data_IF_914002510511
#
_entry.id   IF_914002510511
#
_cell.length_a   1.000
_cell.length_b   1.000
_cell.length_c   1.000
_cell.angle_alpha   90.00
_cell.angle_beta   90.00
_cell.angle_gamma   90.00
#
_symmetry.space_group_name_H-M   'P 1'
#
loop_
_entity.id
_entity.type
_entity.pdbx_description
1 polymer ?
#
# COMPACT_ATOMS: atom_id res chain seq x y z
N UNK A 1 -5.98 -9.06 -7.99
CA UNK A 1 -5.09 -9.14 -8.13
C UNK A 1 -4.63 -10.29 -6.55
N UNK A 2 -3.50 -10.36 -6.19
CA UNK A 2 -3.83 -11.60 -5.40
C UNK A 2 -3.70 -10.48 -4.07
N UNK A 3 -4.33 -10.87 -2.80
CA UNK A 3 -4.90 -10.04 -1.78
C UNK A 3 -3.11 -10.52 -0.97
N UNK A 4 -2.52 -9.34 -0.61
CA UNK A 4 -1.07 -9.03 -0.19
C UNK A 4 -1.10 -9.51 1.87
N UNK A 5 -1.80 -8.80 1.56
CA UNK A 5 -2.35 -8.33 4.04
C UNK A 5 -3.82 -8.68 3.50
N UNK A 6 -4.54 -9.14 4.74
CA UNK A 6 -5.53 -8.92 5.48
C UNK A 6 -5.96 -8.37 6.90
N UNK A 7 -6.79 -7.80 7.46
CA UNK A 7 -6.84 -6.89 8.95
C UNK A 7 -8.10 -6.79 8.84
N UNK A 8 -8.65 -7.53 10.14
CA UNK A 8 -10.03 -6.94 10.84
C UNK A 8 -9.78 -7.01 12.10
N UNK A 9 -10.82 -5.95 12.58
CA UNK A 9 -10.53 -5.86 14.03
C UNK A 9 -11.95 -5.62 14.78
N UNK A 10 -12.51 -6.25 15.50
CA UNK A 10 -13.51 -5.33 15.94
C UNK A 10 -13.18 -3.83 17.19
N UNK A 11 -13.81 -2.96 17.17
CA UNK A 11 -14.00 -1.92 17.96
C UNK A 11 -14.95 -2.46 19.22
N UNK A 12 -13.75 -2.32 19.89
CA UNK A 12 -14.00 -2.50 21.84
C UNK A 12 -14.72 -1.13 22.42
N UNK A 13 -16.02 -1.63 22.78
CA UNK A 13 -16.32 -0.31 23.68
C UNK A 13 -15.24 -0.14 25.00
N UNK A 14 -15.02 0.94 25.39
CA UNK A 14 -15.37 2.16 25.07
C UNK A 14 -13.94 2.95 24.05
N UNK A 15 -13.44 2.41 23.40
CA UNK A 15 -12.13 3.26 22.96
C UNK A 15 -12.03 4.23 21.67
N UNK A 16 -13.52 4.19 21.02
CA UNK A 16 -13.61 4.94 19.90
C UNK A 16 -14.79 5.80 19.78
N UNK A 17 -14.97 7.46 20.71
CA UNK A 17 -15.94 8.27 20.93
C UNK A 17 -16.52 8.42 19.98
N UNK A 18 -17.59 9.36 20.02
CA UNK A 18 -18.03 9.90 18.46
C UNK A 18 -16.95 11.15 17.93
N UNK A 19 -16.92 11.07 17.31
CA UNK A 19 -15.85 11.28 16.11
C UNK A 19 -14.45 11.30 16.10
N UNK A 20 -13.89 9.87 16.93
CA UNK A 20 -12.92 9.97 17.00
C UNK A 20 -12.58 8.43 16.03
N UNK A 21 -11.48 8.39 15.46
CA UNK A 21 -11.25 7.14 14.61
C UNK A 21 -10.26 6.37 15.35
N UNK A 22 -10.64 4.93 14.71
CA UNK A 22 -10.21 4.04 14.88
C UNK A 22 -9.24 3.70 13.72
N UNK A 23 -8.14 3.37 14.33
CA UNK A 23 -6.70 3.48 13.38
C UNK A 23 -6.53 1.27 12.90
N UNK A 24 -5.64 1.82 11.97
CA UNK A 24 -5.14 0.05 10.92
C UNK A 24 -4.36 0.20 11.58
N UNK A 25 -3.65 -0.96 11.72
CA UNK A 25 -2.39 -1.66 11.90
C UNK A 25 -1.53 -1.52 10.41
N UNK A 26 -0.49 -0.33 11.28
CA UNK A 26 0.12 -0.12 9.68
C UNK A 26 1.33 -1.03 10.21
N UNK A 27 2.76 -0.79 9.31
CA UNK A 27 4.16 -1.15 9.63
C UNK A 27 4.67 -2.38 9.15
N UNK A 28 2.94 -3.37 8.43
CA UNK A 28 3.34 -4.68 8.63
C UNK A 28 3.44 -4.92 6.79
N UNK A 29 3.21 -3.77 6.04
CA UNK A 29 2.59 -3.88 4.60
C UNK A 29 4.03 -4.00 3.93
N UNK A 30 4.47 -5.27 3.06
CA UNK A 30 5.74 -5.18 2.27
C UNK A 30 4.93 -5.08 1.09
N UNK A 31 5.55 -4.11 0.66
CA UNK A 31 4.96 -3.07 -0.67
C UNK A 31 6.35 -3.04 -1.39
N UNK A 32 6.65 -4.14 -2.06
CA UNK A 32 8.49 -4.44 -2.35
C UNK A 32 8.14 -4.72 -3.85
N UNK A 33 6.96 -5.25 -4.73
CA UNK A 33 6.59 -5.17 -5.58
C UNK A 33 6.34 -3.95 -6.60
N UNK A 34 7.15 -3.42 -7.58
CA UNK A 34 6.73 -2.47 -8.38
C UNK A 34 5.24 -2.26 -9.13
N UNK A 35 4.63 -1.47 -9.22
CA UNK A 35 3.23 -1.43 -9.66
C UNK A 35 2.09 -0.98 -8.69
N UNK A 36 1.11 -0.99 -9.23
CA UNK A 36 0.15 -0.36 -8.57
C UNK A 36 -0.50 -1.07 -7.34
N UNK A 37 -0.93 -1.30 -6.25
CA UNK A 37 -1.36 -1.62 -4.95
C UNK A 37 -2.87 -1.07 -4.78
N UNK A 38 -3.94 -1.81 -4.46
CA UNK A 38 -5.22 -1.08 -4.26
C UNK A 38 -5.64 -1.87 -2.84
N UNK A 39 -6.47 -1.14 -2.26
CA UNK A 39 -7.34 -1.41 -1.00
C UNK A 39 -8.56 -1.51 -1.59
N UNK A 40 -9.06 -2.18 -0.50
CA UNK A 40 -10.58 -2.76 0.25
C UNK A 40 -10.25 -2.43 1.52
N UNK A 41 -11.50 -1.23 2.06
CA UNK A 41 -11.81 -1.69 3.63
C UNK A 41 -13.04 -1.15 3.74
N UNK A 42 -13.75 -1.98 4.45
CA UNK A 42 -15.14 -2.08 4.80
C UNK A 42 -15.43 -1.87 7.04
N UNK A 43 -16.26 -1.23 6.83
CA UNK A 43 -16.80 -0.92 7.83
C UNK A 43 -18.03 -1.61 7.84
N UNK A 44 -17.74 -3.26 9.21
CA UNK A 44 -18.59 -4.17 9.41
C UNK A 44 -19.56 -3.43 10.61
N UNK A 45 -20.71 -3.72 11.03
CA UNK A 45 -21.76 -3.87 11.92
C UNK A 45 -22.46 -5.43 12.35
N UNK A 46 -22.83 -5.50 14.05
CA UNK A 46 -23.38 -6.38 14.16
C UNK A 46 -22.30 -8.11 14.50
N UNK A 47 -21.52 -8.08 15.62
CA UNK A 47 -20.55 -8.91 15.45
C UNK A 47 -20.86 -10.33 15.34
N UNK A 48 -22.03 -10.86 15.57
CA UNK A 48 -22.78 -11.86 15.71
C UNK A 48 -23.25 -12.29 14.61
N UNK A 49 -23.88 -11.60 13.85
CA UNK A 49 -23.91 -11.78 11.90
C UNK A 49 -23.40 -10.47 11.92
N UNK A 50 -22.49 -10.61 11.15
CA UNK A 50 -21.26 -9.19 10.48
C UNK A 50 -22.31 -8.70 9.42
N UNK A 51 -22.32 -7.89 8.91
CA UNK A 51 -23.18 -6.94 7.65
C UNK A 51 -22.02 -5.84 7.51
N UNK A 52 -21.85 -5.71 6.42
CA UNK A 52 -20.83 -4.66 5.38
C UNK A 52 -21.82 -3.37 5.52
N UNK A 53 -21.81 -2.22 6.43
CA UNK A 53 -22.77 -1.00 6.09
C UNK A 53 -21.76 -0.12 5.01
N UNK A 54 -20.37 0.22 4.90
CA UNK A 54 -19.89 0.80 4.32
C UNK A 54 -18.79 -0.32 3.65
N UNK A 55 -18.53 0.21 2.43
CA UNK A 55 -17.38 -0.10 1.48
C UNK A 55 -16.18 1.13 0.76
N UNK A 56 -15.27 0.92 0.62
CA UNK A 56 -14.31 1.59 0.06
C UNK A 56 -13.22 0.55 -0.63
N UNK A 57 -13.12 0.79 -2.31
CA UNK A 57 -12.40 0.33 -3.50
C UNK A 57 -11.41 1.28 -3.74
N UNK A 58 -10.30 1.41 -4.04
CA UNK A 58 -9.64 2.88 -4.47
C UNK A 58 -7.84 2.09 -4.62
N UNK A 59 -6.93 2.84 -5.24
CA UNK A 59 -5.58 2.70 -5.24
C UNK A 59 -5.17 3.37 -3.75
N UNK A 60 -3.89 2.04 -3.24
CA UNK A 60 -3.51 2.31 -2.64
C UNK A 60 -2.04 3.57 -2.58
N UNK A 61 -1.23 2.45 -3.36
CA UNK A 61 -0.02 3.72 -3.83
C UNK A 61 0.67 2.54 -4.90
N UNK A 62 1.56 3.80 -5.57
CA UNK A 62 2.16 3.13 -6.78
C UNK A 62 3.27 2.91 -6.47
N UNK A 63 4.41 1.64 -6.34
CA UNK A 63 5.62 1.52 -6.35
C UNK A 63 6.35 1.78 -7.56
N UNK A 64 7.22 3.01 -7.64
CA UNK A 64 8.15 2.90 -8.67
C UNK A 64 8.82 1.51 -9.10
N UNK A 65 9.03 0.94 -10.45
CA UNK A 65 10.56 -0.27 -10.18
C UNK A 65 11.50 0.44 -10.26
N UNK A 66 12.64 -0.40 -9.04
CA UNK A 66 13.46 0.07 -9.00
C UNK A 66 14.53 0.15 -10.10
N UNK A 67 14.94 1.20 -10.28
CA UNK A 67 15.91 1.44 -11.68
C UNK A 67 17.34 1.19 -11.44
N UNK A 68 17.93 -0.01 -11.92
CA UNK A 68 19.04 -0.76 -11.52
C UNK A 68 19.79 1.03 -11.65
N UNK A 69 20.80 1.37 -10.77
CA UNK A 69 22.06 2.18 -11.17
C UNK A 69 22.71 1.99 -12.27
N UNK A 70 22.37 2.43 -13.72
CA UNK A 70 23.29 1.91 -14.88
C UNK A 70 24.98 1.30 -14.36
N UNK A 71 25.39 0.25 -14.71
CA UNK A 71 27.01 -0.21 -14.08
C UNK A 71 27.77 0.78 -14.79
N UNK A 72 27.70 1.30 -15.74
CA UNK A 72 28.67 2.78 -15.99
C UNK A 72 28.31 3.59 -15.81
N UNK A 73 28.77 4.44 -14.90
CA UNK A 73 28.91 6.08 -14.56
C UNK A 73 30.04 6.66 -15.20
N UNK A 74 30.13 7.43 -15.95
CA UNK A 74 31.39 7.93 -16.52
C UNK A 74 31.94 7.62 -17.75
N UNK A 75 30.67 7.34 -18.98
CA UNK A 75 31.09 7.29 -20.26
C UNK A 75 30.81 9.65 -20.83
N UNK A 76 32.61 9.19 -21.13
CA UNK A 76 33.22 10.18 -21.69
C UNK A 76 33.85 10.42 -23.06
N UNK A 77 33.60 11.28 -23.53
CA UNK A 77 34.53 10.72 -25.33
C UNK A 77 35.78 11.83 -24.79
N UNK A 78 37.09 11.06 -24.64
CA UNK A 78 38.36 12.10 -24.54
C UNK A 78 39.30 12.05 -25.33
N UNK A 79 39.09 11.24 -26.84
CA UNK A 79 39.56 11.70 -28.09
C UNK A 79 38.86 11.57 -29.09
N UNK A 80 38.54 12.27 -30.15
CA UNK A 80 38.30 11.70 -31.33
C UNK A 80 39.49 12.08 -32.16
N UNK A 81 39.32 10.72 -32.95
CA UNK A 81 39.89 10.99 -34.31
C UNK A 81 39.34 10.08 -35.38
N UNK A 82 39.65 10.97 -36.36
CA UNK A 82 39.50 10.62 -37.68
C UNK A 82 40.24 9.85 -38.71
N UNK A 83 40.15 8.64 -39.31
CA UNK A 83 40.81 8.15 -39.82
C UNK A 83 41.19 8.72 -41.46
#
# INVERSE_FOLDING_TARGET
>A
GIVVEEYSAWEAWPYTSPGSSHQFIGGRFSLDKAGTYTISAGLLMNPDDPTYVDIYYGDLCTVAPEVPEPEFRGFGIEQYQTV
#
